data_IF_683908707172
#
_entry.id   IF_683908707172
#
_cell.length_a   1.000
_cell.length_b   1.000
_cell.length_c   1.000
_cell.angle_alpha   90.00
_cell.angle_beta   90.00
_cell.angle_gamma   90.00
#
_symmetry.space_group_name_H-M   'P 1'
#
loop_
_entity.id
_entity.type
_entity.pdbx_description
1 polymer ?
#
# COMPACT_ATOMS: atom_id res chain seq x y z
N UNK A 1 69.59 -21.26 40.59
CA UNK A 1 68.58 -21.28 41.66
C UNK A 1 67.07 -21.13 40.35
N UNK A 2 66.57 -22.14 40.83
CA UNK A 2 65.54 -22.61 39.61
C UNK A 2 64.03 -22.05 40.56
N UNK A 3 62.77 -21.23 39.68
CA UNK A 3 61.88 -20.71 40.76
C UNK A 3 60.96 -21.28 39.53
N UNK A 4 60.21 -22.47 40.44
CA UNK A 4 59.22 -23.08 39.41
C UNK A 4 57.82 -22.48 40.26
N UNK A 5 56.80 -22.02 38.99
CA UNK A 5 55.56 -21.36 39.15
C UNK A 5 54.94 -22.13 38.99
N UNK A 6 54.46 -22.48 40.25
CA UNK A 6 53.22 -23.57 39.83
C UNK A 6 51.59 -22.49 39.63
N UNK A 7 51.22 -22.75 38.37
CA UNK A 7 50.06 -22.00 38.32
C UNK A 7 48.93 -23.10 38.32
N UNK A 8 48.15 -22.14 39.32
CA UNK A 8 47.07 -22.90 39.65
C UNK A 8 45.98 -22.84 38.45
N UNK A 9 45.58 -23.95 37.92
CA UNK A 9 44.51 -23.50 37.15
C UNK A 9 42.89 -23.95 37.95
N UNK A 10 42.10 -22.53 38.34
CA UNK A 10 40.69 -22.21 39.01
C UNK A 10 40.04 -22.83 37.80
N UNK A 11 39.19 -24.10 37.93
CA UNK A 11 38.25 -24.68 37.04
C UNK A 11 36.85 -23.37 37.52
N UNK A 12 36.68 -22.81 36.15
CA UNK A 12 35.43 -22.04 36.14
C UNK A 12 34.30 -22.85 35.60
N UNK A 13 33.39 -23.18 36.25
CA UNK A 13 32.08 -24.13 35.43
C UNK A 13 31.40 -22.84 34.44
N UNK A 14 31.44 -23.46 33.97
CA UNK A 14 30.72 -22.07 32.40
C UNK A 14 29.22 -22.90 32.50
N UNK A 15 28.35 -22.46 33.59
CA UNK A 15 26.53 -22.75 33.52
C UNK A 15 26.32 -22.13 32.26
N UNK A 16 26.21 -23.17 31.45
CA UNK A 16 25.47 -22.81 30.13
C UNK A 16 23.94 -23.05 30.16
N UNK A 17 23.19 -21.30 30.69
CA UNK A 17 22.05 -20.91 30.40
C UNK A 17 21.53 -21.42 29.01
N UNK A 18 21.03 -22.68 28.95
CA UNK A 18 20.11 -22.81 27.54
C UNK A 18 18.53 -21.90 27.68
N UNK A 19 18.74 -20.89 27.20
CA UNK A 19 17.60 -19.72 26.67
C UNK A 19 16.70 -20.48 25.79
N UNK A 20 15.81 -21.42 26.42
CA UNK A 20 14.51 -21.91 25.55
C UNK A 20 13.75 -20.91 25.14
N UNK A 21 14.11 -20.14 24.18
CA UNK A 21 13.43 -19.36 23.38
C UNK A 21 11.56 -20.48 22.97
N UNK A 22 10.78 -19.67 23.86
CA UNK A 22 9.69 -19.88 23.74
C UNK A 22 9.26 -19.43 22.05
N UNK A 23 9.24 -20.22 21.19
CA UNK A 23 8.71 -19.76 19.67
C UNK A 23 7.30 -19.90 20.33
N UNK A 24 6.41 -18.57 20.74
CA UNK A 24 5.21 -18.59 20.27
C UNK A 24 4.79 -19.28 18.67
N UNK A 25 3.88 -19.96 18.34
CA UNK A 25 3.47 -20.04 16.71
C UNK A 25 3.22 -18.68 16.57
N UNK A 26 3.30 -17.97 15.83
CA UNK A 26 2.31 -17.12 15.04
C UNK A 26 1.26 -17.78 14.86
N UNK A 27 0.56 -17.96 14.83
CA UNK A 27 -0.79 -18.03 14.43
C UNK A 27 -0.86 -17.32 12.88
N UNK A 28 0.01 -17.77 12.06
CA UNK A 28 -0.55 -16.93 10.63
C UNK A 28 -1.86 -17.16 10.38
N UNK A 29 -2.93 -15.98 10.57
CA UNK A 29 -4.06 -16.02 10.78
C UNK A 29 -4.04 -16.10 9.03
N UNK A 30 -4.54 -17.51 8.42
CA UNK A 30 -4.63 -17.76 7.35
C UNK A 30 -5.30 -16.75 6.15
N UNK A 31 -3.83 -16.05 5.65
CA UNK A 31 -4.46 -15.99 4.34
C UNK A 31 -5.50 -16.09 3.87
N UNK A 32 -7.09 -15.04 4.43
CA UNK A 32 -8.32 -15.77 3.85
C UNK A 32 -8.41 -15.71 1.64
N UNK A 33 -8.91 -16.69 1.41
CA UNK A 33 -8.46 -17.06 0.14
C UNK A 33 -9.91 -16.35 -0.19
N UNK A 34 -9.10 -14.94 -1.11
CA UNK A 34 -10.13 -13.92 -1.29
C UNK A 34 -10.64 -14.55 -2.52
N UNK A 35 -10.30 -15.79 -3.46
CA UNK A 35 -11.00 -16.43 -4.65
C UNK A 35 -12.22 -16.79 -4.14
N UNK A 36 -12.32 -17.42 -3.23
CA UNK A 36 -14.01 -18.12 -2.81
C UNK A 36 -13.69 -17.36 -1.23
N UNK A 37 -14.29 -15.91 -0.99
CA UNK A 37 -14.69 -15.60 0.21
C UNK A 37 -16.11 -16.64 1.44
N UNK A 38 -15.94 -17.05 2.33
CA UNK A 38 -16.34 -18.10 2.90
C UNK A 38 -18.23 -17.27 3.12
N UNK A 39 -17.99 -15.83 3.26
CA UNK A 39 -18.73 -15.12 3.86
C UNK A 39 -18.90 -13.78 3.99
N UNK A 40 -20.49 -13.23 3.56
CA UNK A 40 -20.28 -11.50 2.94
C UNK A 40 -19.13 -10.72 3.95
N UNK A 41 -18.88 -11.04 5.27
CA UNK A 41 -17.52 -10.33 5.85
C UNK A 41 -16.24 -10.78 5.20
N UNK A 42 -15.80 -11.95 4.81
CA UNK A 42 -14.78 -12.24 4.15
C UNK A 42 -14.96 -11.75 2.82
N UNK A 43 -16.00 -11.28 2.43
CA UNK A 43 -15.94 -10.73 0.96
C UNK A 43 -15.50 -9.21 1.23
N UNK A 44 -16.31 -8.53 2.20
CA UNK A 44 -16.02 -7.31 2.23
C UNK A 44 -14.53 -6.95 2.70
N UNK A 45 -13.98 -7.80 3.22
CA UNK A 45 -12.51 -7.78 3.35
C UNK A 45 -11.54 -7.86 2.27
N UNK A 46 -11.90 -8.62 1.59
CA UNK A 46 -11.21 -9.13 0.47
C UNK A 46 -11.34 -7.40 -0.68
N UNK A 47 -12.81 -7.37 -0.72
CA UNK A 47 -12.72 -6.06 -1.35
C UNK A 47 -12.41 -4.69 -1.09
N UNK A 48 -12.00 -5.05 0.20
CA UNK A 48 -11.73 -3.53 0.66
C UNK A 48 -10.14 -3.81 0.32
N UNK A 49 -9.53 -4.81 0.85
CA UNK A 49 -7.93 -5.27 0.35
C UNK A 49 -7.34 -4.92 -0.66
N UNK A 50 -8.61 -5.00 -1.84
CA UNK A 50 -8.19 -4.85 -3.26
C UNK A 50 -7.76 -3.63 -3.54
N UNK A 51 -9.26 -2.86 -3.34
CA UNK A 51 -9.28 -0.93 -3.06
C UNK A 51 -7.96 -0.33 -2.25
N UNK A 52 -7.59 -0.70 -1.24
CA UNK A 52 -6.36 -0.36 -0.71
C UNK A 52 -4.87 -0.41 -1.21
N UNK A 53 -4.77 -1.45 -1.97
CA UNK A 53 -3.77 -1.59 -2.75
C UNK A 53 -3.69 -0.80 -3.98
N UNK A 54 -5.18 -0.38 -5.01
CA UNK A 54 -5.60 0.25 -5.90
C UNK A 54 -5.15 1.63 -5.60
N UNK A 55 -5.41 2.24 -4.33
CA UNK A 55 -5.11 3.62 -3.83
C UNK A 55 -4.14 3.89 -3.31
N UNK A 56 -3.31 2.77 -2.80
CA UNK A 56 -1.74 3.35 -2.98
C UNK A 56 -0.85 2.98 -4.35
N UNK A 57 -1.43 2.50 -5.18
CA UNK A 57 -0.81 2.56 -6.57
C UNK A 57 -1.27 3.96 -6.84
N UNK A 58 -2.44 4.28 -6.96
CA UNK A 58 -3.03 5.75 -7.09
C UNK A 58 -2.11 7.02 -6.57
N UNK A 59 -1.67 6.71 -5.24
CA UNK A 59 -1.21 8.09 -4.70
C UNK A 59 0.44 8.20 -5.23
N UNK A 60 1.03 6.94 -5.39
CA UNK A 60 2.79 6.74 -5.88
C UNK A 60 2.54 6.89 -7.26
N UNK A 61 1.42 6.68 -8.28
CA UNK A 61 1.65 7.56 -9.51
C UNK A 61 1.45 8.69 -9.98
N UNK A 62 0.57 9.37 -8.40
CA UNK A 62 0.21 10.53 -8.50
C UNK A 62 1.37 11.44 -8.14
N UNK A 63 1.91 11.08 -7.41
CA UNK A 63 3.73 11.34 -6.69
C UNK A 63 4.61 11.06 -8.03
N UNK A 64 4.24 10.25 -8.20
CA UNK A 64 5.74 10.36 -9.55
C UNK A 64 5.42 11.18 -10.43
N UNK A 65 4.02 11.21 -10.96
CA UNK A 65 3.97 12.47 -12.40
C UNK A 65 4.09 13.80 -11.30
N UNK A 66 3.73 14.25 -10.24
CA UNK A 66 3.38 15.24 -9.64
C UNK A 66 5.21 16.00 -9.72
N UNK A 67 6.12 14.56 -9.66
CA UNK A 67 7.83 15.30 -9.45
C UNK A 67 7.92 15.77 -10.79
N UNK A 68 7.38 15.30 -11.73
CA UNK A 68 7.80 15.60 -13.39
C UNK A 68 7.54 17.70 -13.87
N UNK A 69 6.25 17.61 -13.44
CA UNK A 69 5.66 18.99 -13.25
C UNK A 69 6.04 20.33 -12.24
N UNK A 70 6.06 21.33 -13.26
CA UNK A 70 5.88 22.90 -13.36
C UNK A 70 5.25 23.13 -12.17
N UNK A 71 4.76 24.57 -11.39
CA UNK A 71 4.04 24.64 -10.57
C UNK A 71 2.53 24.96 -10.97
N UNK A 72 2.40 25.00 -12.63
CA UNK A 72 1.75 25.63 -12.92
C UNK A 72 0.59 24.27 -13.46
N UNK A 73 1.23 23.26 -13.66
CA UNK A 73 1.07 21.74 -14.61
C UNK A 73 0.38 21.37 -12.89
N UNK A 74 1.28 21.06 -11.86
CA UNK A 74 0.64 20.63 -10.54
C UNK A 74 -0.59 21.08 -10.35
N UNK A 75 -1.04 22.34 -10.03
CA UNK A 75 -2.16 23.16 -10.26
C UNK A 75 -3.41 22.68 -10.71
N UNK A 76 -2.75 21.95 -12.16
CA UNK A 76 -4.00 21.52 -12.92
C UNK A 76 -4.23 20.17 -12.89
N UNK A 77 -3.12 18.98 -12.39
CA UNK A 77 -2.76 17.99 -12.39
C UNK A 77 -4.02 17.91 -10.65
N UNK A 78 -3.85 18.60 -9.44
CA UNK A 78 -4.28 18.55 -8.30
C UNK A 78 -5.90 18.89 -8.53
N UNK A 79 -6.12 19.59 -9.40
CA UNK A 79 -7.91 20.38 -9.82
C UNK A 79 -8.74 19.18 -10.32
N UNK A 80 -7.71 18.26 -11.00
CA UNK A 80 -8.32 17.35 -12.24
C UNK A 80 -8.37 15.87 -10.82
N UNK A 81 -7.16 15.90 -10.46
CA UNK A 81 -7.54 14.60 -9.11
C UNK A 81 -8.43 14.78 -8.62
N UNK A 82 -9.16 15.73 -7.89
CA UNK A 82 -9.91 16.35 -7.18
C UNK A 82 -11.19 16.01 -7.13
N UNK A 83 -11.49 16.61 -9.17
CA UNK A 83 -12.94 16.45 -9.63
C UNK A 83 -12.90 14.84 -10.13
N UNK A 84 -11.90 14.45 -10.41
CA UNK A 84 -12.39 12.75 -10.64
C UNK A 84 -12.09 12.17 -9.23
N UNK A 85 -12.30 12.34 -8.25
CA UNK A 85 -12.33 11.99 -6.72
C UNK A 85 -13.63 11.74 -6.54
N UNK A 86 -14.47 13.39 -6.75
CA UNK A 86 -15.87 13.34 -6.74
C UNK A 86 -16.78 12.47 -7.50
N UNK A 87 -16.23 12.80 -9.37
CA UNK A 87 -16.98 11.78 -10.28
C UNK A 87 -17.10 10.33 -9.20
N UNK A 88 -15.66 9.74 -9.17
CA UNK A 88 -15.84 8.45 -8.62
C UNK A 88 -16.56 8.20 -7.66
N UNK A 89 -16.64 9.30 -6.41
CA UNK A 89 -17.34 8.70 -5.35
C UNK A 89 -18.86 8.89 -5.67
N UNK A 90 -19.16 10.04 -6.45
CA UNK A 90 -20.86 10.39 -7.28
C UNK A 90 -21.25 8.72 -7.69
N UNK A 91 -20.14 8.33 -8.14
CA UNK A 91 -20.76 7.44 -9.41
C UNK A 91 -20.62 5.68 -8.59
N UNK A 92 -20.00 5.37 -7.13
CA UNK A 92 -20.02 4.27 -6.94
C UNK A 92 -20.86 4.53 -5.73
N UNK A 93 -21.14 5.58 -5.08
CA UNK A 93 -22.01 5.47 -3.91
C UNK A 93 -23.47 6.04 -4.50
N UNK A 94 -24.02 5.86 -2.98
CA UNK A 94 -25.82 6.17 -2.75
C UNK A 94 -25.97 6.78 -1.34
N UNK A 95 -26.56 7.12 -1.39
CA UNK A 95 -27.69 7.65 0.07
C UNK A 95 -28.91 7.52 -0.10
N UNK A 96 -29.55 6.24 0.42
CA UNK A 96 -30.83 5.68 0.42
C UNK A 96 -31.72 6.49 1.56
N UNK A 97 -30.96 7.72 2.55
CA UNK A 97 -31.63 8.14 3.43
C UNK A 97 -31.38 7.05 5.14
N UNK A 98 -31.11 6.05 5.10
CA UNK A 98 -31.01 5.11 5.96
C UNK A 98 -29.34 4.62 6.11
N UNK A 99 -28.61 4.85 4.96
CA UNK A 99 -27.37 5.19 5.15
C UNK A 99 -26.71 5.05 4.14
N UNK A 100 -25.26 5.35 4.16
CA UNK A 100 -24.17 5.39 3.04
C UNK A 100 -23.97 3.98 2.61
N UNK A 101 -23.78 3.73 0.85
CA UNK A 101 -23.60 2.28 0.47
C UNK A 101 -22.21 2.73 -0.89
N UNK A 102 -21.52 1.68 -0.79
CA UNK A 102 -20.81 2.34 -1.45
C UNK A 102 -20.10 0.73 -2.00
N UNK A 103 -20.20 1.08 -3.48
CA UNK A 103 -19.86 -0.17 -4.59
C UNK A 103 -18.03 -0.33 -4.69
N UNK A 104 -17.42 -1.09 -4.05
CA UNK A 104 -16.12 -1.61 -3.76
C UNK A 104 -15.38 -1.97 -4.86
N UNK A 105 -16.06 -2.59 -5.56
CA UNK A 105 -16.02 -3.14 -7.17
C UNK A 105 -15.62 -2.48 -7.98
N UNK A 106 -16.58 -1.17 -8.08
CA UNK A 106 -16.97 0.28 -8.85
C UNK A 106 -15.66 1.12 -8.47
N UNK A 107 -15.35 1.33 -7.13
CA UNK A 107 -14.17 2.02 -6.66
C UNK A 107 -12.99 1.59 -6.98
N UNK A 108 -12.72 0.04 -6.97
CA UNK A 108 -11.61 -0.12 -7.38
C UNK A 108 -11.32 0.17 -8.75
N UNK A 109 -12.37 -0.57 -9.89
CA UNK A 109 -12.06 -0.59 -11.19
C UNK A 109 -11.95 1.32 -11.56
N UNK A 110 -12.68 2.10 -10.95
CA UNK A 110 -12.30 3.54 -11.05
C UNK A 110 -11.10 3.97 -10.59
N UNK A 111 -10.16 3.59 -9.83
CA UNK A 111 -9.57 3.80 -9.12
C UNK A 111 -7.99 2.79 -10.28
N UNK A 112 -8.37 1.78 -10.51
CA UNK A 112 -7.45 1.04 -11.35
C UNK A 112 -7.13 2.30 -12.85
N UNK A 113 -8.33 2.28 -13.14
CA UNK A 113 -7.85 2.99 -14.53
C UNK A 113 -7.26 4.74 -14.49
N UNK A 114 -7.98 5.16 -13.51
CA UNK A 114 -6.99 6.40 -13.01
C UNK A 114 -5.65 6.12 -12.44
N UNK A 115 -4.93 5.20 -12.01
CA UNK A 115 -3.83 4.66 -11.71
C UNK A 115 -2.93 4.56 -13.26
N UNK A 116 -3.36 3.68 -14.26
CA UNK A 116 -3.42 3.74 -15.50
C UNK A 116 -3.19 5.15 -16.53
N UNK A 117 -3.87 6.24 -16.26
CA UNK A 117 -4.20 7.46 -16.43
C UNK A 117 -3.22 7.73 -16.41
N UNK A 118 -2.26 7.98 -14.71
CA UNK A 118 -1.35 8.55 -14.45
C UNK A 118 -0.16 8.42 -14.59
N UNK A 119 -0.01 7.16 -15.03
CA UNK A 119 0.87 6.16 -15.31
C UNK A 119 1.37 6.51 -16.87
N UNK A 120 0.18 6.79 -17.56
CA UNK A 120 0.15 6.79 -19.09
C UNK A 120 1.45 8.95 -19.28
N UNK A 121 0.42 9.39 -18.55
CA UNK A 121 0.68 11.15 -18.44
C UNK A 121 2.58 10.54 -18.01
N UNK A 122 2.79 10.35 -16.65
CA UNK A 122 4.38 9.89 -16.59
C UNK A 122 5.44 9.33 -17.78
N UNK A 123 4.74 8.33 -18.54
CA UNK A 123 5.68 7.88 -19.60
C UNK A 123 5.70 9.47 -20.44
N UNK A 124 4.58 9.94 -20.94
CA UNK A 124 4.37 11.29 -21.80
C UNK A 124 5.41 12.30 -21.26
N UNK A 125 5.67 12.36 -20.30
CA UNK A 125 6.47 13.04 -19.67
C UNK A 125 7.89 13.34 -19.30
N UNK A 126 8.14 11.81 -19.65
CA UNK A 126 9.60 11.38 -19.44
C UNK A 126 10.05 11.03 -21.02
N UNK A 127 9.64 11.20 -22.10
CA UNK A 127 9.38 11.40 -23.15
C UNK A 127 9.54 12.88 -23.69
N UNK A 128 9.47 13.84 -22.81
CA UNK A 128 9.16 14.97 -23.35
C UNK A 128 8.39 15.71 -24.18
N UNK A 129 6.89 14.85 -23.65
CA UNK A 129 5.69 15.47 -24.37
C UNK A 129 5.09 15.75 -23.02
N UNK A 130 4.96 16.27 -22.14
CA UNK A 130 4.49 16.62 -21.03
C UNK A 130 3.37 17.68 -21.93
N UNK A 131 1.88 17.19 -21.92
CA UNK A 131 0.97 18.51 -22.16
C UNK A 131 -0.13 18.42 -20.92
N UNK A 132 -0.13 20.08 -20.86
CA UNK A 132 -1.06 20.95 -19.64
C UNK A 132 -2.45 19.94 -19.95
N UNK A 133 -2.58 20.14 -21.10
CA UNK A 133 -4.30 19.56 -21.32
C UNK A 133 -4.75 18.34 -21.52
N UNK A 134 -3.87 17.73 -20.56
CA UNK A 134 -3.93 16.30 -20.54
C UNK A 134 -3.49 15.91 -19.24
N UNK A 135 -3.57 16.54 -18.19
CA UNK A 135 -3.41 16.64 -16.62
C UNK A 135 -4.78 16.91 -16.15
N UNK A 136 -5.53 17.12 -16.33
CA UNK A 136 -6.59 17.79 -15.82
C UNK A 136 -8.01 16.84 -16.44
N UNK A 137 -8.03 15.88 -17.71
CA UNK A 137 -8.84 14.83 -17.87
C UNK A 137 -9.18 13.97 -17.00
#
# INVERSE_FOLDING_TARGET
TTNTLKSTIRNTSIAIVTSAAFMLPMFAWGAENCDKPNNDFDGLYCLTKVYLEADKELNNSYSKLSKLLNKQQKATLKRGQLAWMRERNDQCSYNDGDGFFVNMSCATNKTANRVNFLNERVRECNAGSCRDSRLDD
#
